data_IF_149057244244
#
_entry.id   IF_149057244244
#
_cell.length_a   1.000
_cell.length_b   1.000
_cell.length_c   1.000
_cell.angle_alpha   90.00
_cell.angle_beta   90.00
_cell.angle_gamma   90.00
#
_symmetry.space_group_name_H-M   'P 1'
#
loop_
_entity.id
_entity.type
_entity.pdbx_description
1 polymer ?
#
# COMPACT_ATOMS: atom_id res chain seq x y z
N UNK A 1 -18.64 -10.07 -15.84
CA UNK A 1 -17.99 -9.36 -14.46
C UNK A 1 -16.38 -9.61 -15.41
N UNK A 2 -15.49 -8.59 -15.39
CA UNK A 2 -14.54 -8.70 -16.36
C UNK A 2 -12.88 -8.95 -15.32
N UNK A 3 -12.12 -9.60 -15.80
CA UNK A 3 -11.15 -10.62 -14.96
C UNK A 3 -9.15 -9.38 -15.69
N UNK A 4 -8.87 -8.96 -14.39
CA UNK A 4 -7.50 -8.52 -14.66
C UNK A 4 -6.57 -9.89 -14.91
N UNK A 5 -5.71 -10.07 -15.46
CA UNK A 5 -4.71 -10.61 -15.68
C UNK A 5 -3.41 -10.11 -15.12
N UNK A 6 -2.62 -10.99 -14.77
CA UNK A 6 -0.73 -10.61 -13.93
C UNK A 6 0.23 -9.94 -15.15
N UNK A 7 0.59 -9.14 -14.48
CA UNK A 7 1.83 -8.66 -15.70
C UNK A 7 2.29 -9.80 -15.77
N UNK A 8 3.14 -11.35 -16.59
CA UNK A 8 3.95 -12.42 -17.55
C UNK A 8 5.14 -12.15 -16.28
N UNK A 9 5.73 -11.31 -16.51
CA UNK A 9 7.00 -10.76 -15.85
C UNK A 9 7.38 -10.70 -14.59
N UNK A 10 5.97 -10.50 -13.74
CA UNK A 10 6.42 -11.04 -12.58
C UNK A 10 5.94 -12.26 -11.54
N UNK A 11 6.08 -13.56 -12.49
CA UNK A 11 6.37 -14.71 -12.87
C UNK A 11 7.34 -15.45 -12.82
N UNK A 12 8.36 -14.45 -13.85
CA UNK A 12 9.11 -14.91 -14.30
C UNK A 12 10.82 -14.74 -13.54
N UNK A 13 10.58 -13.58 -12.75
CA UNK A 13 11.42 -13.00 -12.46
C UNK A 13 11.19 -12.74 -10.41
N UNK A 14 12.55 -12.93 -9.70
CA UNK A 14 12.07 -12.14 -8.51
C UNK A 14 11.31 -10.80 -8.70
N UNK A 15 10.36 -11.04 -7.96
CA UNK A 15 9.06 -9.45 -7.39
C UNK A 15 10.12 -8.69 -6.36
N UNK A 16 10.19 -7.35 -6.83
CA UNK A 16 10.54 -6.41 -6.41
C UNK A 16 9.05 -5.49 -5.84
N UNK A 17 8.98 -5.16 -4.12
CA UNK A 17 8.02 -4.55 -4.05
C UNK A 17 8.33 -2.99 -2.83
N UNK A 18 7.62 -2.08 -3.13
CA UNK A 18 8.72 -0.95 -2.29
C UNK A 18 7.26 -0.72 -0.93
N UNK A 19 7.30 -0.72 -0.53
CA UNK A 19 6.10 -0.18 0.96
C UNK A 19 6.60 0.64 1.38
N UNK A 20 5.69 2.12 0.94
CA UNK A 20 5.77 3.70 1.76
C UNK A 20 5.05 4.04 2.74
N UNK A 21 5.70 4.09 3.94
CA UNK A 21 4.97 4.03 4.97
C UNK A 21 5.20 2.61 6.08
N UNK A 22 5.82 2.84 7.26
CA UNK A 22 5.49 1.63 8.69
C UNK A 22 4.93 1.88 9.51
N UNK A 23 3.47 2.77 9.90
CA UNK A 23 2.79 3.18 10.42
C UNK A 23 2.25 1.73 11.03
N UNK A 24 0.89 1.85 11.57
CA UNK A 24 -0.01 0.74 11.82
C UNK A 24 -0.43 -0.29 10.53
N UNK A 25 -0.87 0.31 9.96
CA UNK A 25 -0.92 -0.49 8.44
C UNK A 25 0.06 -1.01 7.28
N UNK A 26 1.31 -0.13 7.58
CA UNK A 26 2.47 -0.24 6.97
C UNK A 26 3.43 -2.03 7.80
N UNK A 27 3.48 -1.34 8.47
CA UNK A 27 3.83 -1.98 9.49
C UNK A 27 3.10 -4.10 9.95
N UNK A 28 2.37 -3.81 9.77
CA UNK A 28 0.82 -4.91 9.03
C UNK A 28 1.47 -5.80 7.89
N UNK A 29 1.41 -4.99 7.12
CA UNK A 29 1.72 -5.38 5.84
C UNK A 29 2.90 -5.70 5.45
N UNK A 30 3.81 -5.68 6.12
CA UNK A 30 5.43 -6.09 6.25
C UNK A 30 5.74 -6.92 6.66
N UNK A 31 5.49 -7.48 7.95
CA UNK A 31 4.80 -8.38 8.87
C UNK A 31 4.09 -9.62 8.01
N UNK A 32 3.32 -9.25 7.22
CA UNK A 32 2.48 -10.06 6.54
C UNK A 32 3.40 -10.87 4.93
N UNK A 33 3.90 -9.62 4.37
CA UNK A 33 4.40 -10.14 3.04
C UNK A 33 5.69 -11.16 3.53
N UNK A 34 6.40 -11.87 4.47
CA UNK A 34 7.09 -13.51 4.44
C UNK A 34 6.37 -14.66 3.58
N UNK A 35 4.91 -14.39 4.70
CA UNK A 35 4.15 -15.48 3.82
C UNK A 35 3.77 -15.48 2.82
N UNK A 36 3.79 -14.45 1.98
CA UNK A 36 3.80 -14.57 0.95
C UNK A 36 4.66 -15.17 -0.17
N UNK A 37 5.79 -13.99 0.17
CA UNK A 37 6.99 -14.69 -0.22
C UNK A 37 7.29 -16.44 -0.59
N UNK A 38 6.89 -16.87 0.79
CA UNK A 38 7.22 -18.46 1.25
C UNK A 38 6.27 -18.94 0.31
N UNK A 39 5.29 -18.83 0.68
CA UNK A 39 3.89 -19.69 -0.51
C UNK A 39 4.41 -19.44 -1.91
N UNK A 40 4.93 -18.02 -2.41
CA UNK A 40 5.08 -17.94 -3.68
C UNK A 40 6.53 -18.80 -3.93
N UNK A 41 7.51 -18.54 -3.18
CA UNK A 41 8.69 -19.92 -2.95
C UNK A 41 8.28 -21.09 -3.66
N UNK A 42 7.25 -21.90 -2.84
CA UNK A 42 6.82 -23.03 -2.50
C UNK A 42 5.76 -23.55 -3.54
N UNK A 43 5.60 -22.72 -4.13
CA UNK A 43 5.01 -23.14 -5.54
C UNK A 43 5.55 -23.00 -6.68
N UNK A 44 6.60 -22.26 -7.13
CA UNK A 44 7.60 -22.82 -7.83
C UNK A 44 8.46 -21.33 -8.20
N UNK A 45 7.72 -20.28 -7.44
CA UNK A 45 8.50 -19.07 -7.81
C UNK A 45 9.50 -18.83 -8.35
N UNK A 46 10.35 -18.47 -9.44
CA UNK A 46 11.63 -18.25 -9.17
C UNK A 46 12.39 -17.30 -8.38
N UNK A 47 11.68 -16.92 -7.37
CA UNK A 47 12.80 -15.81 -6.66
C UNK A 47 11.70 -15.20 -5.21
N UNK A 48 10.78 -15.38 -5.29
CA UNK A 48 9.59 -14.70 -4.49
C UNK A 48 9.59 -12.99 -4.65
N UNK A 49 9.45 -12.63 -3.09
CA UNK A 49 9.59 -11.21 -3.60
C UNK A 49 10.96 -10.44 -2.40
N UNK A 50 11.29 -9.63 -2.70
CA UNK A 50 12.26 -8.81 -2.46
C UNK A 50 11.57 -7.50 -2.27
N UNK A 51 12.11 -6.94 -0.79
CA UNK A 51 11.28 -5.81 -0.18
C UNK A 51 11.91 -4.97 0.20
N UNK A 52 11.71 -3.69 -0.17
CA UNK A 52 11.96 -2.20 0.21
C UNK A 52 11.14 -1.65 1.25
N UNK A 53 11.55 -1.63 2.17
CA UNK A 53 10.30 -0.44 3.07
C UNK A 53 11.19 0.95 3.20
N UNK A 54 10.64 1.76 2.89
CA UNK A 54 10.71 3.60 2.90
C UNK A 54 9.94 4.14 4.02
N UNK A 55 10.62 4.53 5.08
CA UNK A 55 9.80 5.13 6.65
C UNK A 55 10.62 6.11 6.98
N UNK A 56 10.54 7.31 7.52
CA UNK A 56 11.08 7.91 7.77
C UNK A 56 11.02 8.53 9.04
N UNK A 57 9.91 7.76 9.96
CA UNK A 57 9.70 8.01 11.19
C UNK A 57 10.61 7.21 12.38
N UNK A 58 10.50 7.60 13.52
CA UNK A 58 11.24 6.96 14.87
C UNK A 58 9.89 6.36 15.50
N UNK A 59 10.30 5.38 16.33
CA UNK A 59 9.60 4.46 16.97
C UNK A 59 8.73 5.69 18.34
N UNK A 60 7.77 6.10 18.70
CA UNK A 60 7.23 6.55 20.16
C UNK A 60 6.73 5.78 20.84
N UNK A 61 6.43 6.38 21.99
CA UNK A 61 5.48 5.34 23.20
C UNK A 61 4.62 5.31 22.94
N UNK A 62 3.74 6.19 21.49
CA UNK A 62 2.22 5.73 21.33
C UNK A 62 2.03 4.71 20.30
N UNK A 63 2.88 4.38 19.48
CA UNK A 63 3.58 3.26 18.68
C UNK A 63 3.11 1.90 19.02
N UNK A 64 3.74 2.37 20.44
CA UNK A 64 4.06 0.57 20.95
C UNK A 64 2.91 -0.24 21.62
N UNK A 65 1.81 0.78 21.24
CA UNK A 65 0.33 0.42 21.89
C UNK A 65 -0.61 -0.55 20.43
N UNK A 66 -0.50 -0.10 19.21
CA UNK A 66 -1.22 -0.45 18.44
C UNK A 66 -0.01 -0.51 17.01
N UNK A 67 1.02 -0.92 17.22
CA UNK A 67 2.06 -1.32 16.21
C UNK A 67 2.92 -2.39 16.65
N UNK A 68 3.80 -3.15 16.05
CA UNK A 68 4.36 -4.05 16.58
C UNK A 68 5.97 -4.14 16.86
N UNK A 69 5.99 -2.92 18.13
CA UNK A 69 7.28 -2.43 18.54
C UNK A 69 7.45 -2.80 19.73
N UNK A 70 8.30 -2.60 20.27
CA UNK A 70 8.62 -2.62 21.61
C UNK A 70 9.12 -1.14 22.30
N UNK A 71 8.76 -1.17 24.09
CA UNK A 71 9.42 -0.25 24.25
C UNK A 71 10.84 0.23 24.22
N UNK A 72 11.33 -1.34 24.10
CA UNK A 72 13.22 -0.36 24.35
C UNK A 72 13.58 -0.07 22.75
N UNK A 73 12.68 -0.14 21.74
CA UNK A 73 12.72 0.12 19.94
C UNK A 73 12.16 1.78 20.41
N UNK A 74 11.95 2.55 21.13
CA UNK A 74 11.80 3.43 21.18
C UNK A 74 12.72 4.29 20.72
N UNK A 75 12.73 5.51 19.26
CA UNK A 75 14.04 6.26 18.86
C UNK A 75 14.66 5.48 17.68
N UNK A 76 14.38 4.52 17.66
CA UNK A 76 14.59 3.45 16.30
C UNK A 76 13.93 3.75 15.25
N UNK A 77 14.20 3.95 13.99
CA UNK A 77 13.73 3.98 12.91
C UNK A 77 12.70 2.83 12.67
N UNK A 78 11.43 3.57 12.47
CA UNK A 78 10.14 1.98 12.55
C UNK A 78 10.74 0.76 11.03
N UNK A 79 11.40 1.82 9.96
CA UNK A 79 11.25 0.56 8.82
C UNK A 79 12.46 -0.65 9.04
N UNK A 80 13.73 0.05 9.86
CA UNK A 80 14.59 -0.39 10.41
C UNK A 80 15.09 -1.61 10.69
N UNK A 81 13.72 -0.94 12.60
CA UNK A 81 13.84 -1.85 13.36
C UNK A 81 12.59 -3.03 12.51
N UNK A 82 11.83 -2.75 11.67
CA UNK A 82 10.89 -3.69 11.32
C UNK A 82 11.33 -4.92 10.54
N UNK A 83 12.24 -4.33 9.36
CA UNK A 83 12.81 -5.50 8.30
C UNK A 83 13.78 -6.24 8.53
N UNK A 84 15.10 -5.85 10.13
CA UNK A 84 15.89 -6.56 10.39
C UNK A 84 15.54 -7.77 11.47
N UNK A 85 14.63 -7.32 12.13
CA UNK A 85 13.60 -8.82 13.18
C UNK A 85 12.93 -9.16 11.81
N UNK A 86 12.18 -9.17 10.68
CA UNK A 86 12.16 -10.27 9.67
C UNK A 86 12.92 -11.07 8.83
N UNK A 87 14.38 -10.29 8.40
CA UNK A 87 15.32 -10.63 8.18
C UNK A 87 16.04 -11.98 9.09
N UNK A 88 15.95 -11.17 10.64
CA UNK A 88 16.50 -12.74 11.59
C UNK A 88 15.48 -13.69 11.41
N UNK A 89 14.83 -13.29 11.55
CA UNK A 89 13.47 -14.52 11.78
C UNK A 89 12.97 -15.65 10.64
N UNK A 90 12.99 -15.15 9.72
CA UNK A 90 12.83 -15.50 7.73
C UNK A 90 14.12 -15.86 6.99
N UNK A 91 15.20 -15.62 7.69
CA UNK A 91 16.75 -16.04 6.70
C UNK A 91 16.56 -14.58 5.47
N UNK A 92 15.44 -13.67 5.56
CA UNK A 92 15.42 -13.02 4.68
C UNK A 92 16.62 -11.44 4.46
N UNK A 93 17.03 -10.66 3.09
CA UNK A 93 18.02 -10.49 3.12
C UNK A 93 17.21 -8.65 2.34
N UNK A 94 15.78 -8.23 3.00
CA UNK A 94 15.00 -7.17 2.66
C UNK A 94 15.71 -6.21 3.18
N UNK A 95 15.38 -4.81 2.88
CA UNK A 95 15.78 -4.05 2.45
C UNK A 95 14.99 -2.69 3.50
N UNK A 96 15.47 -1.40 4.27
CA UNK A 96 14.86 -0.58 5.09
C UNK A 96 15.81 1.03 4.15
N UNK A 97 15.10 2.01 3.97
CA UNK A 97 15.33 3.40 3.62
C UNK A 97 14.77 4.00 4.84
N UNK A 98 15.85 4.96 6.10
CA UNK A 98 15.23 4.96 6.93
C UNK A 98 15.07 7.02 6.47
N UNK A 99 14.09 7.03 5.20
CA UNK A 99 13.92 8.20 4.85
C UNK A 99 12.14 8.27 4.43
N UNK A 100 11.65 9.79 4.23
CA UNK A 100 10.51 10.20 3.41
C UNK A 100 10.33 9.86 2.33
N UNK A 101 9.60 9.80 1.33
CA UNK A 101 9.72 9.93 0.37
C UNK A 101 9.45 11.44 -0.20
N UNK A 102 10.20 11.69 -1.00
CA UNK A 102 9.78 13.59 -1.59
C UNK A 102 9.63 13.96 -2.88
N UNK A 103 8.80 14.80 -3.36
CA UNK A 103 8.58 14.90 -4.68
C UNK A 103 9.51 15.36 -5.33
N UNK A 104 9.15 14.41 -6.51
CA UNK A 104 10.24 13.99 -7.67
C UNK A 104 10.84 13.05 -7.62
N UNK A 105 10.93 11.83 -6.73
CA UNK A 105 11.52 10.90 -6.12
C UNK A 105 11.04 9.96 -7.70
N UNK A 106 11.92 9.39 -8.31
CA UNK A 106 11.10 8.33 -9.14
C UNK A 106 11.28 6.57 -8.65
N UNK A 107 10.55 5.86 -8.99
CA UNK A 107 10.12 5.20 -8.72
C UNK A 107 9.94 4.10 -10.10
N UNK A 108 10.87 3.39 -10.33
CA UNK A 108 11.42 2.58 -11.53
C UNK A 108 11.51 0.79 -11.24
N UNK A 109 11.33 0.32 -12.71
CA UNK A 109 11.32 -1.35 -12.30
C UNK A 109 13.08 -1.84 -13.29
N UNK A 110 13.31 -0.78 -13.96
CA UNK A 110 15.02 -0.92 -14.37
C UNK A 110 16.16 0.16 -14.34
N UNK A 111 16.02 1.26 -13.39
CA UNK A 111 16.84 2.23 -13.40
C UNK A 111 18.14 1.84 -12.50
N UNK A 112 19.09 2.19 -13.09
CA UNK A 112 20.37 1.87 -12.21
C UNK A 112 21.13 3.25 -11.41
N UNK A 113 20.18 3.81 -11.15
CA UNK A 113 20.73 4.90 -10.34
C UNK A 113 20.42 5.23 -8.54
N UNK A 114 20.26 5.94 -7.95
CA UNK A 114 20.12 6.48 -6.52
C UNK A 114 18.05 6.25 -6.81
N UNK A 115 17.64 6.17 -7.63
CA UNK A 115 16.12 5.84 -7.55
C UNK A 115 15.93 4.83 -6.63
N UNK A 116 14.66 4.38 -6.53
CA UNK A 116 14.44 3.17 -5.88
C UNK A 116 13.72 2.45 -7.23
N UNK A 117 13.65 1.03 -6.80
CA UNK A 117 13.11 0.28 -7.67
C UNK A 117 11.81 -0.77 -7.30
N UNK A 118 11.16 -0.68 -8.06
CA UNK A 118 9.68 -1.55 -7.68
C UNK A 118 8.82 -2.23 -9.02
N UNK A 119 7.99 -3.28 -8.87
CA UNK A 119 7.60 -4.33 -9.80
C UNK A 119 6.26 -3.36 -9.10
N UNK A 120 5.79 -3.52 -7.48
CA UNK A 120 4.79 -3.56 -6.98
C UNK A 120 5.06 -2.14 -5.67
N UNK A 121 4.45 -1.16 -6.03
CA UNK A 121 4.47 0.00 -4.97
C UNK A 121 3.51 -0.71 -4.00
N UNK A 122 3.56 -0.60 -2.81
CA UNK A 122 2.28 -0.78 -1.44
C UNK A 122 2.52 0.34 -0.78
N UNK A 123 1.71 1.48 -0.80
CA UNK A 123 1.40 2.74 -0.33
C UNK A 123 0.43 2.50 1.47
N UNK A 124 1.23 3.23 2.27
CA UNK A 124 0.87 2.97 3.51
C UNK A 124 0.78 3.92 4.49
N UNK A 125 0.34 5.52 3.74
CA UNK A 125 0.57 6.52 4.22
C UNK A 125 -0.35 7.37 4.87
N UNK A 126 -0.23 8.04 5.79
CA UNK A 126 -2.02 8.50 6.25
C UNK A 126 -2.51 9.87 5.69
N UNK A 127 -1.24 10.63 4.99
CA UNK A 127 -1.55 11.99 4.81
C UNK A 127 -1.78 11.85 3.16
N UNK A 128 -2.50 13.13 2.70
CA UNK A 128 -2.22 12.99 1.18
C UNK A 128 -1.72 13.64 0.50
N UNK A 129 -1.00 14.22 1.18
CA UNK A 129 -0.23 14.82 0.02
C UNK A 129 1.23 13.40 0.07
N UNK A 130 1.82 13.11 0.97
CA UNK A 130 2.16 11.70 1.18
C UNK A 130 2.05 10.63 0.01
N UNK A 131 0.25 10.64 -0.07
CA UNK A 131 -0.35 9.80 -1.54
C UNK A 131 0.34 10.04 -2.52
N UNK A 132 -0.08 11.79 -2.61
CA UNK A 132 0.22 12.20 -4.02
C UNK A 132 1.56 12.23 -4.53
N UNK A 133 2.71 12.29 -3.49
CA UNK A 133 4.17 12.11 -4.04
C UNK A 133 3.82 10.15 -4.47
N UNK A 134 3.21 9.46 -3.96
CA UNK A 134 4.15 8.04 -4.46
C UNK A 134 2.54 8.07 -5.88
N UNK A 135 1.84 8.52 -5.87
CA UNK A 135 0.73 8.77 -7.05
C UNK A 135 2.08 9.26 -8.17
N UNK A 136 2.58 10.60 -7.89
CA UNK A 136 3.43 10.70 -9.01
C UNK A 136 4.96 10.26 -9.24
N UNK A 137 5.37 9.71 -8.35
CA UNK A 137 6.58 8.93 -8.53
C UNK A 137 6.18 8.01 -8.94
N UNK A 138 4.98 6.96 -9.31
CA UNK A 138 4.63 5.68 -9.95
C UNK A 138 4.24 5.83 -11.26
N UNK A 139 3.80 7.24 -11.42
CA UNK A 139 3.07 7.65 -12.38
C UNK A 139 4.18 7.83 -13.76
N UNK A 140 3.50 8.08 -15.21
CA UNK A 140 4.40 8.43 -16.13
C UNK A 140 5.78 7.35 -17.30
N UNK A 141 6.77 7.59 -17.27
CA UNK A 141 7.63 7.12 -17.16
C UNK A 141 8.28 6.26 -16.37
N UNK A 142 7.60 6.20 -15.07
CA UNK A 142 8.20 4.80 -14.02
C UNK A 142 7.38 3.95 -14.62
N UNK A 143 8.04 2.16 -14.96
CA UNK A 143 7.73 0.76 -15.14
C UNK A 143 6.94 0.42 -14.12
N UNK A 144 6.25 1.30 -12.94
CA UNK A 144 5.92 0.03 -11.78
C UNK A 144 4.73 -0.49 -12.45
N UNK A 145 4.50 -1.53 -12.19
CA UNK A 145 3.36 -2.55 -12.68
C UNK A 145 2.16 -2.08 -11.81
N UNK A 146 2.01 -2.52 -10.58
CA UNK A 146 0.84 -1.81 -9.59
C UNK A 146 1.22 -1.31 -8.78
N UNK A 147 0.16 -0.18 -8.13
CA UNK A 147 0.14 0.39 -7.01
C UNK A 147 -1.40 -0.33 -5.96
N UNK A 148 -0.54 -0.82 -4.47
CA UNK A 148 -1.69 -0.92 -3.70
C UNK A 148 -1.81 0.03 -2.92
N UNK A 149 -2.65 0.86 -2.87
CA UNK A 149 -3.11 1.75 -1.36
C UNK A 149 -3.68 1.40 -0.54
N UNK A 150 -4.13 1.67 0.96
CA UNK A 150 -4.62 0.77 1.69
C UNK A 150 -4.17 2.54 2.65
N UNK A 151 -5.45 2.77 2.54
CA UNK A 151 -5.96 3.67 3.94
C UNK A 151 -7.29 3.59 5.13
N UNK A 152 -6.72 3.88 5.96
CA UNK A 152 -8.04 3.93 6.97
C UNK A 152 -8.49 4.98 7.38
N UNK A 153 -9.66 5.21 8.10
CA UNK A 153 -9.97 6.04 9.04
C UNK A 153 -10.37 5.26 10.65
N UNK A 154 -11.23 5.81 11.48
CA UNK A 154 -11.65 5.25 13.15
C UNK A 154 -11.70 3.52 12.84
N UNK A 155 -12.59 3.78 11.86
CA UNK A 155 -13.01 1.82 12.38
C UNK A 155 -13.20 0.98 11.01
N UNK A 156 -13.33 2.20 9.72
CA UNK A 156 -13.33 1.93 8.56
C UNK A 156 -12.24 2.28 7.37
N UNK A 157 -12.19 1.53 6.36
CA UNK A 157 -11.26 2.06 5.46
C UNK A 157 -10.60 1.31 4.36
N UNK A 158 -9.82 1.18 3.25
CA UNK A 158 -10.51 0.55 1.87
C UNK A 158 -8.70 0.15 1.55
N UNK A 159 -8.84 -0.66 0.78
CA UNK A 159 -7.52 -1.32 -0.17
C UNK A 159 -7.62 -1.09 -1.62
N UNK A 160 -7.01 -0.51 -2.60
CA UNK A 160 -6.85 -0.31 -4.03
C UNK A 160 -5.69 -1.22 -4.51
N UNK A 161 -5.73 -2.11 -5.79
CA UNK A 161 -4.85 -2.32 -6.14
C UNK A 161 -5.15 -1.49 -7.93
N UNK A 162 -4.39 -0.81 -8.13
CA UNK A 162 -3.84 0.02 -8.93
C UNK A 162 -3.14 -0.19 -9.91
N UNK A 163 -3.07 -0.06 -11.64
CA UNK A 163 -1.93 -0.11 -12.54
C UNK A 163 -1.67 1.50 -12.58
N UNK A 164 -0.16 2.21 -12.38
CA UNK A 164 -0.50 3.50 -12.62
C UNK A 164 -0.19 3.57 -14.17
N UNK A 165 -0.41 4.78 -14.66
CA UNK A 165 -1.03 4.89 -16.12
C UNK A 165 0.67 5.42 -16.34
N UNK A 166 0.70 5.01 -17.91
CA UNK A 166 1.92 5.16 -18.28
C UNK A 166 1.90 5.17 -19.95
N UNK A 167 2.70 5.61 -20.82
CA UNK A 167 2.84 5.48 -22.14
C UNK A 167 2.23 4.28 -22.64
N UNK A 168 2.58 3.08 -22.07
CA UNK A 168 1.89 1.71 -22.84
C UNK A 168 0.69 1.10 -22.08
N UNK A 169 0.12 1.87 -21.41
CA UNK A 169 -1.32 1.32 -20.79
C UNK A 169 -2.36 2.41 -20.93
N UNK A 170 -2.09 3.66 -21.06
CA UNK A 170 -3.12 5.01 -21.22
C UNK A 170 -4.65 4.72 -21.88
N UNK A 171 -3.85 3.60 -23.08
CA UNK A 171 -5.57 3.83 -23.78
C UNK A 171 -5.99 2.22 -23.48
N UNK A 172 -5.43 1.69 -22.35
CA UNK A 172 -6.34 0.26 -22.61
C UNK A 172 -7.47 0.41 -21.57
N UNK A 173 -8.55 -0.08 -21.62
CA UNK A 173 -9.98 0.03 -21.22
C UNK A 173 -9.82 -0.99 -20.25
N UNK A 174 -8.79 -1.81 -19.99
CA UNK A 174 -9.01 -2.97 -18.77
C UNK A 174 -7.91 -2.50 -18.14
N UNK A 175 -7.41 -1.31 -17.99
CA UNK A 175 -6.33 -1.11 -16.80
C UNK A 175 -6.78 -0.83 -15.51
N UNK A 176 -6.58 -1.55 -14.58
CA UNK A 176 -7.45 -1.31 -13.40
C UNK A 176 -7.23 0.41 -12.81
N UNK A 177 -7.67 0.63 -12.14
CA UNK A 177 -7.58 2.10 -12.11
C UNK A 177 -6.88 2.16 -10.83
N UNK A 178 -6.10 3.30 -10.67
CA UNK A 178 -5.15 3.11 -9.07
C UNK A 178 -6.96 4.36 -8.56
N UNK A 179 -6.42 4.61 -7.14
CA UNK A 179 -7.04 4.81 -6.01
C UNK A 179 -7.23 6.74 -6.42
N UNK A 180 -6.26 6.82 -6.62
CA UNK A 180 -5.87 8.66 -7.07
C UNK A 180 -6.91 9.09 -8.24
N UNK A 181 -7.10 7.69 -8.92
CA UNK A 181 -7.88 7.67 -10.27
C UNK A 181 -9.79 7.39 -10.14
N UNK A 182 -9.93 7.07 -9.13
CA UNK A 182 -11.07 6.49 -8.40
C UNK A 182 -11.66 7.73 -7.49
N UNK A 183 -10.52 8.24 -6.48
CA UNK A 183 -11.01 9.29 -5.15
C UNK A 183 -10.16 9.99 -5.81
N UNK A 184 -10.11 11.11 -6.49
CA UNK A 184 -9.36 12.15 -6.37
C UNK A 184 -8.89 13.22 -4.65
N UNK A 185 -9.71 13.28 -4.22
CA UNK A 185 -9.49 13.94 -2.82
C UNK A 185 -8.93 13.19 -2.13
N UNK A 186 -7.94 11.71 -2.39
CA UNK A 186 -7.41 10.85 -1.55
C UNK A 186 -6.07 11.63 -1.72
N UNK A 187 -5.50 12.40 -2.90
CA UNK A 187 -4.37 12.96 -2.78
C UNK A 187 -4.39 14.49 -3.25
N UNK A 188 -5.48 14.89 -2.60
CA UNK A 188 -5.63 16.44 -2.76
C UNK A 188 -5.02 17.15 -1.33
N UNK A 189 -3.71 17.42 -0.91
CA UNK A 189 -3.19 17.79 0.19
C UNK A 189 -3.94 18.95 0.87
N UNK A 190 -4.67 20.07 0.25
CA UNK A 190 -5.51 21.02 0.73
C UNK A 190 -6.62 20.81 1.43
N UNK A 191 -6.84 18.82 1.45
CA UNK A 191 -7.51 18.15 2.34
C UNK A 191 -7.24 17.35 3.68
N UNK A 192 -5.80 17.86 3.81
CA UNK A 192 -5.00 17.29 4.92
C UNK A 192 -5.65 18.32 6.59
N UNK A 193 -5.91 17.33 7.41
CA UNK A 193 -6.39 18.31 8.88
C UNK A 193 -4.89 18.78 9.08
N UNK A 194 -4.79 19.41 10.13
CA UNK A 194 -3.63 19.46 10.86
C UNK A 194 -3.66 18.65 11.74
N UNK A 195 -3.41 17.12 11.50
CA UNK A 195 -3.46 16.25 12.94
C UNK A 195 -2.19 15.92 13.43
N UNK A 196 -2.13 16.69 14.45
CA UNK A 196 -0.88 16.49 15.53
C UNK A 196 -0.38 14.90 15.79
N UNK A 197 0.79 14.36 16.04
CA UNK A 197 1.24 13.72 16.60
C UNK A 197 0.41 13.31 17.89
N UNK A 198 -0.33 12.21 17.80
CA UNK A 198 -1.12 11.68 19.20
C UNK A 198 -0.06 11.36 20.04
N UNK A 199 0.07 12.58 21.50
CA UNK A 199 0.59 12.68 22.53
C UNK A 199 0.68 11.32 23.41
N UNK A 200 -0.39 10.81 23.53
CA UNK A 200 -1.07 9.69 24.57
C UNK A 200 -1.62 8.26 24.16
N UNK A 201 -1.30 7.02 24.89
CA UNK A 201 -2.16 5.98 24.44
C UNK A 201 -3.65 5.86 24.28
N UNK A 202 -4.16 7.05 25.36
CA UNK A 202 -5.98 7.29 25.19
C UNK A 202 -5.98 7.72 23.56
N UNK A 203 -5.26 8.93 23.19
CA UNK A 203 -5.60 10.00 22.25
C UNK A 203 -5.33 8.81 20.88
N UNK A 204 -4.20 8.31 20.89
CA UNK A 204 -3.70 6.75 19.61
C UNK A 204 -4.88 6.00 19.79
N UNK A 205 -5.65 5.70 20.80
CA UNK A 205 -6.93 4.49 20.47
C UNK A 205 -7.93 5.29 20.01
N UNK A 206 -8.33 6.75 20.35
CA UNK A 206 -9.23 7.25 20.03
C UNK A 206 -9.49 7.35 17.97
N UNK A 207 -8.20 7.52 17.79
CA UNK A 207 -7.74 7.76 16.12
C UNK A 207 -8.10 6.88 15.85
N UNK A 208 -7.81 6.01 15.61
CA UNK A 208 -8.29 4.01 15.48
C UNK A 208 -8.44 2.85 16.14
N UNK A 209 -9.34 2.23 15.64
CA UNK A 209 -9.27 0.90 16.18
C UNK A 209 -8.00 0.04 16.30
N UNK A 210 -8.13 -0.62 16.95
CA UNK A 210 -6.75 -1.88 17.05
C UNK A 210 -6.61 -2.55 16.07
N UNK A 211 -7.77 -3.13 15.25
CA UNK A 211 -7.77 -4.17 14.49
C UNK A 211 -7.71 -3.64 12.98
N UNK A 212 -8.17 -2.36 12.71
CA UNK A 212 -8.54 -1.82 11.43
C UNK A 212 -7.14 -1.77 10.34
N UNK A 213 -6.11 -1.51 11.28
CA UNK A 213 -5.18 -1.42 10.06
C UNK A 213 -4.66 -2.81 10.25
N UNK A 214 -4.70 -4.30 10.61
CA UNK A 214 -4.24 -5.56 10.07
C UNK A 214 -5.50 -5.62 9.32
N UNK A 215 -6.25 -5.92 9.18
CA UNK A 215 -7.60 -5.75 8.74
C UNK A 215 -7.29 -6.09 7.06
N UNK A 216 -7.40 -4.75 7.33
CA UNK A 216 -6.93 -3.65 5.43
C UNK A 216 -5.28 -4.16 5.29
N UNK A 217 -4.48 -4.90 5.94
CA UNK A 217 -3.38 -5.19 5.81
C UNK A 217 -3.49 -6.57 4.98
N UNK A 218 -4.50 -7.54 5.88
CA UNK A 218 -4.82 -8.96 5.52
C UNK A 218 -5.12 -9.54 4.08
N UNK A 219 -6.42 -8.56 4.26
CA UNK A 219 -7.16 -8.32 3.00
C UNK A 219 -6.34 -8.07 1.33
N UNK A 220 -5.36 -6.73 1.56
CA UNK A 220 -4.59 -6.20 0.67
C UNK A 220 -3.52 -7.31 0.21
N UNK A 221 -3.01 -8.42 1.45
CA UNK A 221 -1.97 -9.60 0.88
C UNK A 221 -2.64 -10.83 0.62
N UNK A 222 -3.99 -10.81 0.68
CA UNK A 222 -4.61 -12.33 0.11
C UNK A 222 -5.48 -11.44 -1.26
N UNK A 223 -5.40 -10.64 -1.80
CA UNK A 223 -5.47 -9.97 -2.85
C UNK A 223 -4.55 -10.26 -3.67
N UNK A 224 -3.28 -9.85 -3.18
CA UNK A 224 -2.08 -10.10 -4.18
C UNK A 224 -1.93 -11.12 -3.98
N UNK A 225 -2.10 -12.69 -3.04
CA UNK A 225 -1.91 -13.69 -3.12
C UNK A 225 -2.52 -14.47 -3.97
N UNK A 226 -3.86 -14.28 -4.47
CA UNK A 226 -4.41 -14.19 -5.57
C UNK A 226 -4.32 -13.93 -6.82
N UNK A 227 -3.53 -12.74 -6.81
CA UNK A 227 -3.55 -12.47 -7.84
C UNK A 227 -1.90 -13.65 -8.67
N UNK A 228 -0.73 -13.49 -7.41
CA UNK A 228 -0.08 -14.51 -8.24
C UNK A 228 -0.53 -15.74 -8.68
N UNK A 229 -0.94 -16.31 -7.24
CA UNK A 229 -1.35 -18.31 -7.20
C UNK A 229 -2.43 -18.20 -8.56
N UNK A 230 -3.57 -17.62 -8.80
CA UNK A 230 -4.33 -17.98 -10.02
C UNK A 230 -4.08 -17.24 -11.36
N UNK A 231 -3.33 -16.47 -11.26
CA UNK A 231 -2.71 -15.49 -12.04
C UNK A 231 -3.78 -14.25 -13.05
N UNK A 232 -5.11 -14.21 -12.09
CA UNK A 232 -6.21 -13.65 -12.46
C UNK A 232 -6.81 -12.92 -11.16
N UNK A 233 -7.32 -12.26 -11.50
CA UNK A 233 -8.64 -11.55 -10.53
C UNK A 233 -9.48 -11.40 -11.33
N UNK A 234 -10.68 -10.89 -10.07
CA UNK A 234 -12.48 -10.07 -10.52
C UNK A 234 -12.85 -9.36 -9.86
N UNK A 235 -11.72 -8.77 -8.56
CA UNK A 235 -12.03 -7.33 -8.01
C UNK A 235 -10.61 -7.06 -7.86
N UNK A 236 -10.21 -5.43 -7.94
CA UNK A 236 -9.50 -5.21 -7.49
C UNK A 236 -9.64 -4.41 -5.96
N UNK A 237 -9.86 -4.65 -5.11
CA UNK A 237 -9.98 -3.65 -4.04
C UNK A 237 -11.11 -3.99 -3.02
N UNK A 238 -11.72 -3.33 -2.29
CA UNK A 238 -12.48 -3.56 -0.96
C UNK A 238 -12.57 -2.37 -0.34
N UNK A 239 -13.38 -2.44 0.74
CA UNK A 239 -13.85 -1.36 1.64
C UNK A 239 -14.50 -2.45 2.38
N UNK A 240 -14.02 -1.81 3.90
CA UNK A 240 -14.16 -2.72 4.90
C UNK A 240 -14.62 -1.83 6.23
N UNK A 241 -15.28 -1.87 6.96
CA UNK A 241 -16.16 -1.24 8.00
C UNK A 241 -16.33 -1.61 9.32
N UNK A 242 -15.29 -1.90 10.10
CA UNK A 242 -15.37 -2.76 11.48
C UNK A 242 -16.40 -2.14 12.53
N UNK A 243 -16.87 -1.43 12.30
CA UNK A 243 -18.61 -1.03 13.45
C UNK A 243 -19.11 -1.65 12.91
N UNK A 244 -19.85 -1.53 11.55
CA UNK A 244 -20.86 -2.29 11.49
C UNK A 244 -20.53 -3.84 10.62
N UNK A 245 -19.31 -4.48 10.67
CA UNK A 245 -19.15 -5.49 10.28
C UNK A 245 -19.23 -5.86 8.58
N UNK A 246 -19.14 -5.13 7.94
CA UNK A 246 -19.67 -4.63 6.35
C UNK A 246 -18.32 -5.07 5.68
N UNK A 247 -18.22 -5.84 4.28
CA UNK A 247 -17.14 -5.60 3.89
C UNK A 247 -17.60 -5.98 2.21
N UNK A 248 -17.31 -4.62 1.45
CA UNK A 248 -17.70 -4.60 -0.22
C UNK A 248 -16.40 -4.68 -1.11
N UNK A 249 -16.77 -5.64 -1.93
CA UNK A 249 -15.65 -5.83 -3.02
C UNK A 249 -15.95 -4.48 -3.67
N UNK A 250 -14.32 -3.84 -4.35
CA UNK A 250 -14.52 -3.11 -5.99
C UNK A 250 -14.01 -3.94 -7.19
N UNK A 251 -14.88 -4.09 -7.63
CA UNK A 251 -15.08 -4.66 -9.35
C UNK A 251 -14.55 -4.18 -10.22
N UNK A 252 -14.12 -4.55 -10.97
CA UNK A 252 -13.53 -4.60 -12.25
C UNK A 252 -14.42 -4.13 -13.08
N UNK A 253 -14.91 -3.02 -12.91
CA UNK A 253 -15.62 -2.67 -13.71
C UNK A 253 -15.98 -1.36 -14.38
N UNK A 254 -16.18 -0.79 -15.43
CA UNK A 254 -16.06 0.73 -16.06
C UNK A 254 -17.09 1.60 -15.11
N UNK A 255 -18.64 1.39 -15.44
CA UNK A 255 -19.11 1.66 -14.85
C UNK A 255 -19.76 2.05 -13.54
N UNK A 256 -19.01 1.14 -12.48
CA UNK A 256 -18.52 1.22 -11.30
C UNK A 256 -17.75 2.57 -11.58
N UNK A 257 -16.56 2.33 -12.00
CA UNK A 257 -15.36 3.43 -11.54
C UNK A 257 -16.06 4.41 -11.71
N UNK A 258 -16.75 5.17 -12.76
CA UNK A 258 -17.49 5.97 -13.48
C UNK A 258 -18.40 6.83 -12.57
N UNK A 259 -18.98 5.74 -11.66
CA UNK A 259 -20.23 6.31 -10.38
C UNK A 259 -19.27 6.94 -9.02
N UNK A 260 -18.07 5.75 -8.76
CA UNK A 260 -17.72 6.69 -7.66
C UNK A 260 -16.54 7.72 -8.46
N UNK A 261 -16.09 8.20 -9.34
CA UNK A 261 -15.51 9.23 -9.66
C UNK A 261 -16.56 10.36 -10.06
N UNK A 262 -17.66 10.37 -10.32
CA UNK A 262 -19.28 11.13 -10.09
C UNK A 262 -19.13 11.88 -8.79
N UNK A 263 -19.43 10.76 -7.87
CA UNK A 263 -19.82 10.94 -6.47
C UNK A 263 -19.11 11.67 -5.49
N UNK A 264 -17.96 11.44 -5.85
CA UNK A 264 -16.84 12.64 -5.41
C UNK A 264 -17.07 13.95 -6.17
N UNK A 265 -17.06 13.91 -7.49
CA UNK A 265 -17.84 15.53 -8.19
C UNK A 265 -18.91 16.31 -7.42
N UNK A 266 -19.72 15.56 -6.98
CA UNK A 266 -21.16 15.92 -6.13
C UNK A 266 -20.83 16.73 -4.60
N UNK A 267 -19.88 15.90 -4.61
CA UNK A 267 -19.70 15.90 -2.88
C UNK A 267 -18.80 17.39 -2.65
N UNK A 268 -17.74 17.66 -3.88
CA UNK A 268 -17.35 19.04 -4.04
C UNK A 268 -18.20 20.24 -4.14
N UNK A 269 -18.92 19.68 -4.76
CA UNK A 269 -20.21 20.99 -4.99
C UNK A 269 -20.82 21.32 -4.10
N UNK A 270 -21.07 21.10 -3.16
CA UNK A 270 -22.25 20.84 -1.86
C UNK A 270 -21.21 20.80 -0.55
N UNK A 271 -20.03 21.47 -0.73
CA UNK A 271 -19.35 21.81 0.58
C UNK A 271 -18.71 23.30 0.19
#
# INVERSE_FOLDING_TARGET
MQIHRIHPELLERQVRVLVVGCGGTGSAVVAGLPYLHQSLVAHGHPGGLHVTVVDGDTISPANCIRQPFARSEIGLNKGIVLVNRLNLFWGLKWEAVPAHLRPGTFISRNYSGDDLRAHIVVGCVDTRAARAIIATSTSGFSAVGYLLDIGNSVSSGQFVLGEPQNARNKRSRTRLRTVAELFPEIVDPGLDDDNEPSCSAAAALEKQEPFINSTLAQHALALLARLFRYGTICFHGGFINLSTGIGSRLPIDASTWRRLRRRCKSEKIRA
#
